data_IF_160588223294
#
_entry.id   IF_160588223294
#
_cell.length_a   1.000
_cell.length_b   1.000
_cell.length_c   1.000
_cell.angle_alpha   90.00
_cell.angle_beta   90.00
_cell.angle_gamma   90.00
#
_symmetry.space_group_name_H-M   'P 1'
#
loop_
_entity.id
_entity.type
_entity.pdbx_description
1 polymer ?
#
# COMPACT_ATOMS: atom_id res chain seq x y z
N UNK A 1 -4.75 -13.72 8.68
CA UNK A 1 -5.47 -12.56 9.11
C UNK A 1 -6.59 -12.96 10.19
N UNK A 2 -6.72 -12.01 11.40
CA UNK A 2 -7.30 -12.27 12.45
C UNK A 2 -8.98 -12.25 11.71
N UNK A 3 -9.95 -13.21 12.63
CA UNK A 3 -11.48 -13.52 12.14
C UNK A 3 -12.53 -12.02 12.71
N UNK A 4 -11.92 -11.29 13.05
CA UNK A 4 -12.59 -9.96 13.67
C UNK A 4 -11.81 -8.29 13.04
N UNK A 5 -11.06 -9.10 12.16
CA UNK A 5 -10.39 -7.88 11.28
C UNK A 5 -11.41 -8.10 9.94
N UNK A 6 -12.08 -6.91 9.73
CA UNK A 6 -12.97 -6.72 8.10
C UNK A 6 -12.06 -5.54 7.92
N UNK A 7 -12.32 -6.13 6.46
CA UNK A 7 -11.36 -4.77 5.03
C UNK A 7 -12.83 -4.83 4.64
N UNK A 8 -12.20 -3.28 3.98
CA UNK A 8 -13.15 -2.57 3.42
C UNK A 8 -12.34 -1.70 2.39
N UNK A 9 -13.98 -0.99 1.08
CA UNK A 9 -12.52 0.31 0.07
C UNK A 9 -12.69 1.43 1.21
N UNK A 10 -11.68 1.85 1.17
CA UNK A 10 -11.81 3.35 1.93
C UNK A 10 -12.86 4.51 1.36
N UNK A 11 -13.13 5.58 2.01
CA UNK A 11 -14.12 6.45 1.54
C UNK A 11 -13.29 7.84 1.97
N UNK A 12 -13.27 8.92 1.25
CA UNK A 12 -13.09 10.38 1.68
C UNK A 12 -12.80 10.58 3.28
N UNK A 13 -13.72 10.49 3.78
CA UNK A 13 -13.16 10.71 4.71
C UNK A 13 -12.68 9.72 5.96
N UNK A 14 -11.90 8.59 5.77
CA UNK A 14 -10.96 7.34 6.26
C UNK A 14 -9.63 8.69 6.24
N UNK A 15 -9.49 9.80 5.11
CA UNK A 15 -8.26 10.45 5.32
C UNK A 15 -8.04 11.49 6.52
N UNK A 16 -9.09 11.75 7.14
CA UNK A 16 -8.80 12.62 8.92
C UNK A 16 -8.21 10.99 10.12
N UNK A 17 -8.59 9.80 9.78
CA UNK A 17 -8.58 8.81 10.88
C UNK A 17 -7.09 8.35 10.49
N UNK A 18 -6.43 8.27 9.12
CA UNK A 18 -5.71 7.91 8.43
C UNK A 18 -4.22 8.60 8.77
N UNK A 19 -4.36 10.43 8.45
CA UNK A 19 -3.80 11.15 9.07
C UNK A 19 -3.18 11.59 10.43
N UNK A 20 -3.85 11.38 10.94
CA UNK A 20 -4.14 11.00 12.76
C UNK A 20 -2.99 10.08 13.00
N UNK A 21 -3.22 8.91 12.42
CA UNK A 21 -2.00 7.85 13.04
C UNK A 21 -0.89 7.69 12.46
N UNK A 22 -0.96 8.12 11.33
CA UNK A 22 0.33 7.80 9.94
C UNK A 22 1.79 8.03 10.93
N UNK A 23 2.08 9.64 11.06
CA UNK A 23 3.44 9.29 11.94
C UNK A 23 3.56 8.65 13.42
N UNK A 24 2.72 8.40 14.10
CA UNK A 24 3.01 7.07 15.14
C UNK A 24 3.22 5.84 14.45
N UNK A 25 2.30 5.55 13.81
CA UNK A 25 2.42 4.19 13.08
C UNK A 25 3.82 4.06 12.31
N UNK A 26 4.67 5.10 11.71
CA UNK A 26 6.10 4.79 11.19
C UNK A 26 7.11 5.23 12.05
N UNK A 27 6.61 5.78 13.06
CA UNK A 27 7.72 6.31 14.10
C UNK A 27 8.57 7.51 13.42
N UNK A 28 7.80 8.18 12.68
CA UNK A 28 8.38 9.54 11.95
C UNK A 28 7.34 10.15 11.05
N UNK A 29 7.21 11.93 11.05
CA UNK A 29 6.56 12.73 10.47
C UNK A 29 6.28 11.85 9.07
N UNK A 30 5.58 11.47 8.83
CA UNK A 30 4.97 11.14 7.11
C UNK A 30 3.21 11.03 6.54
N UNK A 31 2.36 12.15 7.76
CA UNK A 31 1.35 12.55 7.30
C UNK A 31 1.44 13.42 5.98
N UNK A 32 2.31 14.02 6.01
CA UNK A 32 2.35 15.35 4.68
C UNK A 32 2.86 14.50 3.39
N UNK A 33 3.03 13.11 3.39
CA UNK A 33 2.55 12.32 2.46
C UNK A 33 1.82 11.68 1.76
N UNK A 34 0.56 12.25 2.62
CA UNK A 34 -0.43 11.67 2.16
C UNK A 34 -1.77 12.64 2.29
N UNK A 35 -1.44 13.69 1.10
CA UNK A 35 -1.85 14.52 1.25
C UNK A 35 -3.95 14.08 0.71
N UNK A 36 -5.12 14.66 0.89
CA UNK A 36 -6.17 14.45 1.05
C UNK A 36 -6.71 13.93 -0.24
N UNK A 37 -6.26 14.66 -1.31
CA UNK A 37 -6.35 13.90 -2.83
C UNK A 37 -6.39 12.76 -2.74
N UNK A 38 -5.50 11.60 -2.36
CA UNK A 38 -5.59 10.16 -2.55
C UNK A 38 -6.59 9.51 -2.00
N UNK A 39 -7.37 10.24 -1.00
CA UNK A 39 -8.81 9.66 -0.37
C UNK A 39 -10.00 10.31 -1.18
N UNK A 40 -9.86 11.54 -1.76
CA UNK A 40 -10.64 12.29 -2.70
C UNK A 40 -11.21 11.41 -3.86
N UNK A 41 -9.66 11.48 -4.28
CA UNK A 41 -9.86 10.67 -5.90
C UNK A 41 -9.42 8.97 -6.22
N UNK A 42 -8.80 8.36 -4.72
CA UNK A 42 -8.54 7.37 -5.30
C UNK A 42 -8.48 6.02 -4.25
N UNK A 43 -9.89 6.66 -3.52
CA UNK A 43 -10.23 6.04 -2.09
C UNK A 43 -11.28 4.44 -2.70
N UNK A 44 -12.08 4.54 -3.84
CA UNK A 44 -12.32 3.33 -4.32
C UNK A 44 -11.64 2.44 -4.70
N UNK A 45 -10.01 2.70 -4.87
CA UNK A 45 -9.28 1.72 -4.71
C UNK A 45 -8.00 1.36 -3.98
N UNK A 46 -8.38 1.74 -2.98
CA UNK A 46 -7.59 2.43 -1.79
C UNK A 46 -8.51 1.29 -0.25
N UNK A 47 -7.95 0.64 0.36
CA UNK A 47 -8.56 -0.10 1.22
C UNK A 47 -8.18 -0.31 2.85
N UNK A 48 -9.05 0.20 3.79
CA UNK A 48 -9.07 0.33 5.33
C UNK A 48 -9.47 -1.43 5.82
N UNK A 49 -8.46 -1.39 6.64
CA UNK A 49 -8.75 -2.55 7.36
C UNK A 49 -9.47 -2.38 9.20
N UNK A 50 -10.27 -2.97 9.28
CA UNK A 50 -10.77 -2.51 10.79
C UNK A 50 -10.78 -3.52 12.06
N UNK A 51 -10.59 -3.21 13.19
CA UNK A 51 -11.35 -4.63 14.49
C UNK A 51 -12.07 -3.69 15.12
N UNK A 52 -13.46 -3.84 15.15
CA UNK A 52 -14.21 -3.43 16.05
C UNK A 52 -13.98 -1.74 16.06
N UNK A 53 -14.04 -1.43 14.53
CA UNK A 53 -14.73 -0.13 14.30
C UNK A 53 -13.06 0.51 14.48
N UNK A 54 -12.11 0.40 14.60
CA UNK A 54 -11.10 0.93 15.25
C UNK A 54 -10.36 0.63 13.61
N UNK A 55 -9.22 1.75 13.34
CA UNK A 55 -8.59 1.27 12.38
C UNK A 55 -7.16 0.67 12.80
N UNK A 56 -7.28 -0.56 12.04
CA UNK A 56 -6.06 -1.61 12.21
C UNK A 56 -5.33 -1.60 11.23
N UNK A 57 -5.42 -1.13 9.87
CA UNK A 57 -4.71 -0.69 8.76
C UNK A 57 -4.66 -0.40 7.55
N UNK A 58 -4.32 0.21 6.68
CA UNK A 58 -4.58 1.06 5.77
C UNK A 58 -3.65 0.49 4.22
N UNK A 59 -4.53 0.49 3.26
CA UNK A 59 -3.54 0.60 1.88
C UNK A 59 -4.30 1.62 0.83
N UNK A 60 -3.26 2.69 0.32
CA UNK A 60 -3.18 3.84 -0.52
C UNK A 60 -3.11 3.26 -2.01
N UNK A 61 -3.99 3.12 -2.63
CA UNK A 61 -3.43 2.53 -3.84
C UNK A 61 -4.71 3.30 -4.76
N UNK A 62 -4.10 3.08 -6.67
CA UNK A 62 -4.93 3.75 -7.63
C UNK A 62 -4.30 3.26 -8.94
N UNK A 63 -5.08 2.82 -9.92
CA UNK A 63 -4.88 2.26 -11.25
C UNK A 63 -3.96 3.89 -12.07
N UNK A 64 -2.50 3.68 -12.53
CA UNK A 64 -2.81 4.35 -13.47
C UNK A 64 -2.81 4.60 -14.60
N UNK A 65 -3.55 6.14 -14.51
CA UNK A 65 -3.88 6.62 -16.30
C UNK A 65 -3.00 6.60 -17.48
N UNK A 66 -1.45 6.76 -16.97
CA UNK A 66 -0.72 7.11 -18.08
C UNK A 66 -0.08 6.02 -17.97
N UNK A 67 -0.39 4.45 -17.35
CA UNK A 67 -0.04 3.47 -17.61
C UNK A 67 -0.94 2.48 -17.48
N UNK A 68 -1.69 2.18 -18.57
CA UNK A 68 -2.93 1.37 -17.97
C UNK A 68 -2.62 -0.49 -17.81
N UNK A 69 -1.44 -0.89 -17.86
CA UNK A 69 -1.42 -2.19 -17.02
C UNK A 69 -0.70 -2.38 -15.74
N UNK A 70 -0.89 -0.61 -15.28
CA UNK A 70 -0.02 -0.78 -13.86
C UNK A 70 -1.48 -0.42 -12.72
N UNK A 71 -1.21 -1.07 -11.65
CA UNK A 71 -1.63 -0.58 -10.52
C UNK A 71 -0.30 -0.06 -9.04
N UNK A 72 -0.62 1.09 -8.92
CA UNK A 72 0.48 1.47 -8.32
C UNK A 72 -0.03 1.93 -6.56
N UNK A 73 0.84 1.01 -5.69
CA UNK A 73 0.60 0.99 -4.09
C UNK A 73 1.70 2.29 -3.65
N UNK A 74 0.79 3.54 -3.37
CA UNK A 74 1.35 4.80 -2.78
C UNK A 74 1.86 4.43 -1.70
N UNK A 75 0.82 4.12 -0.38
CA UNK A 75 1.45 3.71 1.23
C UNK A 75 0.57 2.84 1.38
N UNK A 76 1.42 1.68 2.77
CA UNK A 76 0.14 1.04 3.46
C UNK A 76 1.13 0.80 4.79
N UNK A 77 0.02 0.70 5.63
CA UNK A 77 0.63 0.46 7.01
C UNK A 77 -0.33 -0.36 7.87
N UNK A 78 0.61 -0.97 8.99
CA UNK A 78 -0.51 -2.05 10.01
C UNK A 78 -0.21 -1.16 10.84
N UNK A 79 -1.06 -0.79 12.42
CA UNK A 79 -0.95 -0.82 13.47
C UNK A 79 -0.22 -1.41 13.95
N UNK A 80 1.09 -0.66 15.16
CA UNK A 80 2.12 -1.38 15.34
C UNK A 80 1.75 -2.49 16.09
N UNK A 81 0.92 -2.97 16.95
CA UNK A 81 0.70 -3.99 17.39
C UNK A 81 -0.36 -4.83 16.96
N UNK A 82 -0.97 -4.85 15.56
CA UNK A 82 -1.24 -5.56 14.91
C UNK A 82 -0.51 -6.14 14.08
N UNK A 83 0.78 -6.09 13.93
CA UNK A 83 1.79 -6.44 12.78
C UNK A 83 2.17 -7.86 13.26
N UNK A 84 2.25 -8.21 12.06
CA UNK A 84 2.78 -10.24 11.97
C UNK A 84 1.26 -11.09 12.08
N UNK A 85 0.29 -10.37 12.17
CA UNK A 85 -1.00 -10.95 11.70
C UNK A 85 -1.29 -11.17 10.41
N UNK A 86 -0.28 -11.17 9.44
CA UNK A 86 -0.89 -11.21 8.08
C UNK A 86 -1.93 -9.96 7.83
N UNK A 87 -2.41 -8.84 8.39
CA UNK A 87 -3.51 -7.81 7.73
C UNK A 87 -2.72 -7.29 6.34
N UNK A 88 -1.67 -7.04 6.18
CA UNK A 88 -0.64 -6.24 5.30
C UNK A 88 -1.16 -6.93 3.94
N UNK A 89 -0.48 -8.49 4.07
CA UNK A 89 -0.96 -9.58 3.65
C UNK A 89 -2.26 -9.52 2.72
N UNK A 90 -3.19 -9.74 2.94
CA UNK A 90 -4.44 -9.67 3.20
C UNK A 90 -4.87 -8.46 2.07
N UNK A 91 -4.15 -6.75 2.48
CA UNK A 91 -5.21 -6.07 2.06
C UNK A 91 -3.98 -5.72 0.31
N UNK A 92 -2.74 -6.23 0.08
CA UNK A 92 -2.47 -6.93 -0.81
C UNK A 92 -2.80 -7.32 -1.71
N UNK A 93 -2.93 -8.55 -1.67
CA UNK A 93 -3.82 -9.35 -2.36
C UNK A 93 -5.45 -9.18 -2.73
N UNK A 94 -6.45 -8.51 -1.57
CA UNK A 94 -7.51 -7.65 -2.41
C UNK A 94 -7.29 -6.63 -2.88
N UNK A 95 -5.90 -5.90 -3.32
CA UNK A 95 -5.69 -4.89 -4.20
C UNK A 95 -5.39 -5.13 -5.27
N UNK A 96 -4.85 -6.21 -5.35
CA UNK A 96 -3.70 -7.33 -6.34
C UNK A 96 -5.12 -8.24 -7.19
N UNK A 97 -5.85 -8.25 -6.33
CA UNK A 97 -7.20 -9.29 -7.23
C UNK A 97 -7.73 -8.19 -7.79
N UNK A 98 -8.36 -6.71 -7.51
CA UNK A 98 -8.86 -6.10 -7.68
C UNK A 98 -8.36 -5.27 -9.00
N UNK A 99 -6.93 -5.08 -9.04
CA UNK A 99 -6.00 -4.57 -9.90
C UNK A 99 -6.50 -5.59 -11.51
N UNK A 100 -6.15 -7.28 -11.19
CA UNK A 100 -6.48 -8.10 -12.11
C UNK A 100 -7.90 -7.70 -13.06
N UNK A 101 -9.19 -7.88 -12.01
CA UNK A 101 -10.37 -7.65 -12.37
C UNK A 101 -10.32 -6.31 -13.42
N UNK A 102 -9.66 -5.10 -12.87
CA UNK A 102 -9.77 -4.32 -13.97
C UNK A 102 -8.60 -3.95 -14.89
N UNK A 103 -7.96 -4.94 -15.52
CA UNK A 103 -7.70 -5.33 -16.32
C UNK A 103 -6.00 -4.75 -16.13
N UNK A 104 -5.47 -4.64 -14.91
CA UNK A 104 -3.86 -4.52 -14.56
C UNK A 104 -3.70 -5.22 -14.57
N UNK A 105 -2.04 -5.49 -14.78
CA UNK A 105 -1.43 -7.13 -15.21
C UNK A 105 0.13 -6.75 -14.29
N UNK A 106 0.25 -5.40 -13.89
CA UNK A 106 1.34 -5.35 -12.80
C UNK A 106 0.71 -4.64 -11.64
N UNK A 107 0.95 -4.80 -10.67
CA UNK A 107 1.57 -3.87 -8.78
C UNK A 107 2.52 -3.35 -8.52
N UNK A 108 2.94 -2.15 -8.93
CA UNK A 108 4.15 -1.31 -8.32
C UNK A 108 4.19 -1.16 -6.78
N UNK A 109 5.17 -0.83 -6.32
CA UNK A 109 5.25 0.02 -5.04
C UNK A 109 6.76 0.14 -5.44
N UNK A 110 7.26 1.46 -4.29
CA UNK A 110 8.82 1.78 -3.92
C UNK A 110 8.88 1.68 -2.36
N UNK A 111 10.27 1.64 -2.13
CA UNK A 111 10.68 1.73 -0.61
C UNK A 111 12.07 2.30 -0.91
N UNK A 112 12.38 3.15 0.10
CA UNK A 112 14.36 3.40 0.71
C UNK A 112 14.81 2.08 0.60
N UNK A 113 16.15 2.22 0.10
CA UNK A 113 17.14 1.28 -0.08
C UNK A 113 17.08 0.50 1.39
N UNK A 114 17.13 1.53 2.62
CA UNK A 114 17.38 0.71 4.41
C UNK A 114 16.03 0.65 4.81
N UNK A 115 14.87 0.86 3.75
CA UNK A 115 13.55 -0.38 4.63
C UNK A 115 13.70 -1.96 4.36
N UNK A 116 15.14 -2.93 4.84
CA UNK A 116 14.71 -4.04 5.12
C UNK A 116 13.40 -5.40 5.28
N UNK A 117 12.69 -4.40 6.75
CA UNK A 117 11.92 -5.04 6.91
C UNK A 117 10.18 -4.73 5.44
N UNK A 118 10.13 -3.76 4.70
CA UNK A 118 9.24 -3.71 3.68
C UNK A 118 9.84 -4.24 2.53
N UNK A 119 11.37 -4.45 2.19
CA UNK A 119 11.95 -5.06 1.46
C UNK A 119 11.54 -6.66 1.32
N UNK A 120 11.88 -7.17 2.75
CA UNK A 120 11.65 -9.01 2.93
C UNK A 120 10.13 -8.97 3.11
N UNK A 121 9.27 -7.88 3.25
CA UNK A 121 7.83 -8.56 3.16
C UNK A 121 7.17 -8.37 1.64
N UNK A 122 7.73 -7.45 0.93
CA UNK A 122 7.14 -7.25 -0.51
C UNK A 122 7.92 -9.05 -1.26
N UNK A 123 8.88 -9.25 -0.86
CA UNK A 123 9.56 -10.00 -1.68
C UNK A 123 8.93 -11.71 -0.91
N UNK A 124 8.36 -11.59 0.02
CA UNK A 124 7.82 -13.09 0.40
C UNK A 124 6.41 -12.65 -0.09
N UNK A 125 5.44 -11.95 -0.73
CA UNK A 125 4.33 -11.52 -1.30
C UNK A 125 4.60 -12.11 -2.84
N UNK A 126 5.91 -12.47 -3.47
CA UNK A 126 6.47 -12.31 -4.37
C UNK A 126 6.38 -11.16 -5.39
N UNK A 127 6.88 -10.23 -4.83
CA UNK A 127 7.10 -9.17 -5.63
C UNK A 127 8.76 -9.38 -5.84
N UNK A 128 9.01 -9.07 -7.53
CA UNK A 128 10.22 -8.98 -7.55
C UNK A 128 10.88 -7.08 -7.32
N UNK A 129 12.23 -7.58 -6.48
CA UNK A 129 12.82 -6.53 -5.84
C UNK A 129 13.86 -5.96 -6.79
N UNK A 130 13.70 -4.57 -7.08
CA UNK A 130 14.89 -4.06 -7.66
C UNK A 130 16.23 -4.01 -7.29
N UNK A 131 17.35 -4.10 -7.49
CA UNK A 131 19.20 -3.15 -6.85
C UNK A 131 17.90 -1.54 -6.60
N UNK A 132 18.81 -1.21 -5.66
CA UNK A 132 18.61 0.45 -5.30
C UNK A 132 18.61 1.26 -7.02
N UNK A 133 17.76 2.31 -7.32
CA UNK A 133 17.47 2.95 -7.97
C UNK A 133 18.07 4.30 -7.64
N UNK A 134 19.17 4.80 -7.97
CA UNK A 134 19.78 5.98 -8.06
C UNK A 134 18.84 7.31 -8.42
N UNK A 135 19.01 8.55 -7.30
CA UNK A 135 18.25 9.52 -7.48
C UNK A 135 17.06 9.46 -7.80
N UNK A 136 15.74 8.12 -7.71
CA UNK A 136 14.71 8.39 -8.01
C UNK A 136 14.02 9.04 -7.56
N UNK A 137 13.65 9.71 -6.27
CA UNK A 137 12.75 10.21 -5.88
C UNK A 137 13.80 11.87 -6.33
N UNK A 138 14.94 12.25 -6.49
CA UNK A 138 15.55 13.26 -6.78
C UNK A 138 16.98 12.92 -5.79
N UNK A 139 17.61 13.95 -5.87
CA UNK A 139 19.75 13.92 -5.77
C UNK A 139 19.33 12.98 -3.91
N UNK A 140 19.77 12.53 -4.22
CA UNK A 140 20.05 11.07 -2.83
C UNK A 140 18.93 10.60 -1.93
N UNK A 141 18.33 10.74 -2.92
CA UNK A 141 16.73 9.76 -2.55
C UNK A 141 16.40 8.74 -3.72
N UNK A 142 17.50 7.59 -3.58
CA UNK A 142 17.48 6.42 -4.07
C UNK A 142 16.19 5.23 -3.62
N UNK A 143 15.79 4.56 -4.56
CA UNK A 143 14.59 3.62 -4.38
C UNK A 143 14.76 2.48 -4.22
N UNK A 144 13.78 1.51 -3.91
CA UNK A 144 13.56 -0.08 -4.53
C UNK A 144 12.60 -0.02 -4.82
N UNK A 145 12.74 -0.42 -6.12
CA UNK A 145 11.27 -0.47 -6.51
C UNK A 145 10.66 -2.05 -6.84
N UNK A 146 9.29 -2.20 -6.44
CA UNK A 146 9.10 -3.51 -6.58
C UNK A 146 7.62 -3.52 -7.68
N UNK A 147 7.88 -4.72 -8.00
CA UNK A 147 6.36 -5.17 -9.37
C UNK A 147 6.33 -6.67 -8.81
N UNK A 148 5.26 -6.62 -8.88
CA UNK A 148 4.10 -8.10 -8.92
C UNK A 148 3.33 -8.21 -10.11
N UNK A 149 3.39 -9.16 -10.74
CA UNK A 149 2.45 -9.91 -11.97
C UNK A 149 1.17 -10.43 -10.64
N UNK A 150 -0.05 -9.47 -11.85
CA UNK A 150 -1.16 -10.09 -10.98
C UNK A 150 -2.33 -11.24 -11.67
N UNK A 151 -1.41 -12.68 -12.66
CA UNK A 151 -1.99 -12.81 -13.15
C UNK A 151 -2.72 -12.92 -14.49
N UNK A 152 -2.93 -13.71 -14.86
CA UNK A 152 -4.07 -13.60 -16.41
C UNK A 152 -5.65 -13.41 -15.37
N UNK A 153 -6.50 -12.24 -16.42
CA UNK A 153 -7.60 -11.94 -15.58
C UNK A 153 -8.26 -13.37 -15.85
N UNK A 154 -9.28 -13.80 -14.80
CA UNK A 154 -9.85 -15.62 -15.01
C UNK A 154 -10.86 -15.00 -15.49
#
# INVERSE_FOLDING_TARGET
MPPDISVRAARPGDHERIVAVADEWWGRPVAAKLPRLFLDHFAATSLVAERDGALAAFLIGFHSPSAADTAYVHFAAVRPDERGNGIAAELYERFTAAAAAAGRTVVRAVTSPGNARSIAFHSALGFSVSAPVPDYDGPGRDRVVFERRTGPAR
#
